data_IF_445824636462
#
_entry.id   IF_445824636462
#
_cell.length_a   1.000
_cell.length_b   1.000
_cell.length_c   1.000
_cell.angle_alpha   90.00
_cell.angle_beta   90.00
_cell.angle_gamma   90.00
#
_symmetry.space_group_name_H-M   'P 1'
#
loop_
_entity.id
_entity.type
_entity.pdbx_description
1 polymer ?
#
# COMPACT_ATOMS: atom_id res chain seq x y z
N UNK A 1 -23.45 18.37 -3.06
CA UNK A 1 -23.22 17.20 -3.64
C UNK A 1 -24.80 16.59 -3.92
N UNK A 2 -25.29 16.92 -5.27
CA UNK A 2 -26.63 16.71 -5.79
C UNK A 2 -26.85 14.94 -6.29
N UNK A 3 -27.06 14.06 -6.00
CA UNK A 3 -28.18 12.79 -5.57
C UNK A 3 -29.31 13.06 -5.24
N UNK A 4 -30.16 12.85 -6.03
CA UNK A 4 -31.51 13.06 -5.17
C UNK A 4 -31.74 11.36 -4.46
N UNK A 5 -31.36 11.84 -2.82
CA UNK A 5 -32.13 10.54 -1.63
C UNK A 5 -33.05 10.35 -2.12
N UNK A 6 -33.78 9.18 -2.23
CA UNK A 6 -34.97 8.83 -1.67
C UNK A 6 -35.01 7.76 -1.05
N UNK A 7 -35.51 8.80 0.72
CA UNK A 7 -35.49 7.84 1.25
C UNK A 7 -37.11 7.10 1.76
N UNK A 8 -37.15 6.21 2.06
CA UNK A 8 -38.20 5.06 2.14
C UNK A 8 -38.56 4.97 3.63
N UNK A 9 -40.04 5.32 3.90
CA UNK A 9 -40.75 4.91 5.34
C UNK A 9 -40.59 5.95 6.36
N UNK A 10 -38.92 6.49 6.78
CA UNK A 10 -38.97 7.65 7.88
C UNK A 10 -38.11 8.72 7.97
N UNK A 11 -38.05 9.89 7.33
CA UNK A 11 -36.90 11.02 7.49
C UNK A 11 -36.78 11.40 8.99
N UNK A 12 -36.84 10.67 9.96
CA UNK A 12 -36.70 11.28 11.40
C UNK A 12 -36.00 9.80 12.32
N UNK A 13 -35.97 9.09 11.28
CA UNK A 13 -34.48 7.87 12.02
C UNK A 13 -33.66 8.44 12.58
N UNK A 14 -32.94 8.24 13.56
CA UNK A 14 -31.89 8.73 14.17
C UNK A 14 -30.66 7.59 14.15
N UNK A 15 -29.47 7.81 13.48
CA UNK A 15 -28.69 6.61 13.92
C UNK A 15 -27.60 7.19 14.49
N UNK A 16 -26.48 6.53 15.36
CA UNK A 16 -25.15 7.29 16.06
C UNK A 16 -23.97 5.83 16.14
N UNK A 17 -24.43 4.91 15.19
CA UNK A 17 -23.44 3.97 14.68
C UNK A 17 -23.21 3.49 13.22
N UNK A 18 -22.54 2.86 12.86
CA UNK A 18 -22.49 1.69 11.87
C UNK A 18 -22.46 0.44 12.16
N UNK A 19 -22.71 -0.78 11.30
CA UNK A 19 -22.81 -1.97 11.23
C UNK A 19 -22.96 -3.06 10.03
N UNK A 20 -22.36 -4.27 10.38
CA UNK A 20 -22.46 -5.05 9.35
C UNK A 20 -23.65 -5.22 9.12
N UNK A 21 -24.31 -5.58 7.92
CA UNK A 21 -25.50 -5.75 7.54
C UNK A 21 -26.03 -7.22 8.44
N UNK A 22 -25.43 -8.06 8.63
CA UNK A 22 -25.54 -9.37 9.36
C UNK A 22 -25.79 -9.00 10.77
N UNK A 23 -25.06 -8.10 11.06
CA UNK A 23 -24.76 -7.65 12.92
C UNK A 23 -25.70 -6.53 13.03
N UNK A 24 -26.94 -5.62 12.46
CA UNK A 24 -27.24 -4.60 12.24
C UNK A 24 -28.46 -5.06 14.02
N UNK A 25 -28.41 -3.67 14.14
CA UNK A 25 -29.05 -3.13 15.41
C UNK A 25 -29.55 -1.84 15.88
N UNK A 26 -30.93 -1.63 16.59
CA UNK A 26 -31.65 -0.32 16.66
C UNK A 26 -30.31 0.82 16.79
N UNK A 27 -30.29 1.92 16.03
CA UNK A 27 -29.28 2.49 15.95
C UNK A 27 -28.35 2.78 15.43
N UNK A 28 -28.23 1.72 14.34
CA UNK A 28 -26.92 1.13 13.59
C UNK A 28 -27.66 1.49 12.28
N UNK A 29 -26.20 2.21 11.07
CA UNK A 29 -26.61 2.15 9.29
C UNK A 29 -25.69 0.81 9.05
N UNK A 30 -26.47 0.35 8.14
CA UNK A 30 -25.39 -0.64 7.77
C UNK A 30 -25.90 -0.63 6.23
N UNK A 31 -25.16 -1.16 5.27
CA UNK A 31 -24.92 -0.82 3.59
C UNK A 31 -25.22 -2.75 3.10
N UNK A 32 -25.74 -2.48 1.82
CA UNK A 32 -26.31 -3.47 1.12
C UNK A 32 -25.39 -2.89 -0.31
N UNK A 33 -24.19 -3.82 -0.81
CA UNK A 33 -23.50 -3.40 -1.82
C UNK A 33 -23.30 -4.38 -2.83
N UNK A 34 -22.98 -6.03 -1.76
CA UNK A 34 -22.82 -7.08 -2.84
C UNK A 34 -23.89 -7.55 -2.57
N UNK A 35 -24.66 -8.08 -4.13
CA UNK A 35 -25.87 -9.47 -4.03
C UNK A 35 -25.79 -10.70 -2.99
N UNK A 36 -24.47 -11.11 -3.02
CA UNK A 36 -24.50 -12.10 -2.21
C UNK A 36 -25.23 -11.92 -0.38
N UNK A 37 -25.55 -10.70 0.03
CA UNK A 37 -25.77 -10.55 1.04
C UNK A 37 -26.92 -9.77 1.46
N UNK A 38 -27.31 -10.07 0.06
CA UNK A 38 -29.11 -9.68 -0.11
C UNK A 38 -30.19 -9.83 1.29
N UNK A 39 -29.82 -11.95 1.19
CA UNK A 39 -30.73 -11.83 2.46
C UNK A 39 -30.68 -11.60 3.76
N UNK A 40 -29.48 -10.99 4.24
CA UNK A 40 -29.65 -10.43 5.28
C UNK A 40 -30.51 -8.91 5.42
N UNK A 41 -30.65 -8.43 4.90
CA UNK A 41 -31.57 -7.36 4.79
C UNK A 41 -32.84 -7.58 4.91
N UNK A 42 -33.41 -8.87 5.08
CA UNK A 42 -34.51 -9.60 5.36
C UNK A 42 -34.58 -9.79 7.24
N UNK A 43 -33.43 -9.66 7.63
CA UNK A 43 -32.92 -10.06 8.94
C UNK A 43 -32.53 -9.25 9.79
N UNK A 44 -31.80 -7.80 9.16
CA UNK A 44 -31.27 -7.21 10.16
C UNK A 44 -32.08 -6.08 10.85
N UNK A 45 -31.76 -6.22 11.94
CA UNK A 45 -32.16 -4.69 12.97
C UNK A 45 -31.72 -3.34 12.56
N UNK A 46 -30.87 -2.98 11.70
CA UNK A 46 -30.25 -1.92 11.57
C UNK A 46 -30.85 -0.83 10.96
N UNK A 47 -31.82 0.08 11.77
CA UNK A 47 -32.34 1.19 11.19
C UNK A 47 -32.48 1.88 10.35
N UNK A 48 -31.14 2.07 9.47
CA UNK A 48 -30.75 2.43 8.09
C UNK A 48 -30.39 1.19 7.51
N UNK A 49 -30.64 0.80 6.11
CA UNK A 49 -29.58 0.82 5.30
C UNK A 49 -29.53 1.35 3.98
N UNK A 50 -27.74 1.29 3.54
CA UNK A 50 -28.04 2.06 2.30
C UNK A 50 -28.01 0.89 1.01
N UNK A 51 -28.55 1.66 0.31
CA UNK A 51 -28.95 0.60 -1.02
C UNK A 51 -28.71 0.94 -2.49
N UNK A 52 -28.52 -0.10 -3.56
CA UNK A 52 -28.38 0.65 -4.72
C UNK A 52 -29.69 1.16 -5.30
N UNK A 53 -30.16 2.38 -5.91
CA UNK A 53 -30.82 2.58 -6.12
C UNK A 53 -32.03 2.32 -7.18
N UNK A 54 -31.23 1.25 -7.74
CA UNK A 54 -32.28 -0.22 -8.58
C UNK A 54 -32.75 -1.25 -7.55
N UNK A 55 -32.55 -1.37 -6.62
CA UNK A 55 -32.96 -2.33 -5.64
C UNK A 55 -33.94 -2.53 -5.54
N UNK A 56 -34.66 -3.28 -5.39
CA UNK A 56 -36.28 -3.50 -5.23
C UNK A 56 -36.54 -4.72 -4.03
N UNK A 57 -36.98 -4.49 -2.91
CA UNK A 57 -37.49 -5.91 -2.43
C UNK A 57 -38.55 -6.66 -2.41
N UNK A 58 -38.23 -8.16 -2.58
CA UNK A 58 -39.18 -8.94 -2.45
C UNK A 58 -39.48 -9.31 -1.31
N UNK A 59 -39.45 -8.16 -0.28
CA UNK A 59 -40.29 -8.70 1.04
C UNK A 59 -40.07 -7.13 1.71
N UNK A 60 -41.60 -6.98 2.55
CA UNK A 60 -41.18 -6.36 3.38
C UNK A 60 -39.66 -6.45 4.68
N UNK A 61 -39.44 -5.17 4.50
CA UNK A 61 -38.43 -4.83 5.18
C UNK A 61 -38.47 -3.85 6.49
N UNK A 62 -37.86 -4.13 7.89
CA UNK A 62 -38.38 -3.42 8.66
C UNK A 62 -37.08 -1.95 8.70
N UNK A 63 -35.89 -2.02 8.78
CA UNK A 63 -35.12 -0.92 8.01
C UNK A 63 -35.53 -0.01 7.13
N UNK A 64 -35.24 1.35 7.13
CA UNK A 64 -35.23 2.68 6.60
C UNK A 64 -34.66 1.94 5.53
N UNK A 65 -34.78 2.23 4.43
CA UNK A 65 -33.68 1.99 3.13
C UNK A 65 -33.62 3.54 2.43
N UNK A 66 -32.00 3.69 2.27
CA UNK A 66 -31.56 4.79 1.37
C UNK A 66 -31.09 4.55 0.16
N UNK A 67 -31.97 5.04 -0.73
CA UNK A 67 -31.32 4.56 -2.60
C UNK A 67 -30.19 5.79 -2.59
N UNK A 68 -29.16 4.69 -2.84
CA UNK A 68 -27.58 5.81 -3.42
C UNK A 68 -27.18 4.99 -4.94
N UNK A 69 -26.81 5.90 -5.82
CA UNK A 69 -25.74 5.29 -6.70
C UNK A 69 -24.79 4.11 -6.24
N UNK A 70 -23.82 4.73 -5.51
CA UNK A 70 -23.05 3.53 -5.09
C UNK A 70 -22.82 3.67 -3.25
N UNK A 71 -23.76 2.49 -2.81
CA UNK A 71 -23.48 2.29 -1.40
C UNK A 71 -22.14 2.11 -0.58
N UNK A 72 -21.14 1.50 -1.67
CA UNK A 72 -19.94 1.20 -0.77
C UNK A 72 -19.39 2.44 -0.85
N UNK A 73 -19.27 3.33 -1.94
CA UNK A 73 -18.91 4.76 -1.86
C UNK A 73 -19.40 5.62 -0.78
N UNK A 74 -20.75 5.56 -0.72
CA UNK A 74 -21.05 6.17 0.68
C UNK A 74 -20.75 5.98 1.79
N UNK A 75 -20.81 4.52 2.03
CA UNK A 75 -20.31 4.11 3.22
C UNK A 75 -18.87 4.47 3.39
N UNK A 76 -17.86 4.69 2.21
CA UNK A 76 -16.60 4.90 2.46
C UNK A 76 -16.10 6.47 2.96
N UNK A 77 -17.59 7.37 2.37
CA UNK A 77 -17.08 8.83 2.73
C UNK A 77 -18.06 8.63 4.41
N UNK A 78 -18.76 8.37 4.89
CA UNK A 78 -19.18 7.95 6.23
C UNK A 78 -17.86 7.61 7.00
N UNK A 79 -17.42 6.79 7.09
CA UNK A 79 -16.35 5.84 7.48
C UNK A 79 -15.38 6.84 7.35
N UNK A 80 -14.69 7.64 6.40
CA UNK A 80 -13.83 8.61 6.40
C UNK A 80 -14.15 10.39 7.52
N UNK A 81 -15.61 10.44 7.34
CA UNK A 81 -15.90 11.51 8.29
C UNK A 81 -15.89 11.17 9.91
N UNK A 82 -16.44 9.58 9.95
CA UNK A 82 -16.20 9.49 11.77
C UNK A 82 -14.62 8.68 12.11
N UNK A 83 -13.76 8.85 10.93
CA UNK A 83 -12.71 9.01 11.56
C UNK A 83 -12.09 9.90 11.60
N UNK A 84 -12.30 11.35 10.66
CA UNK A 84 -11.92 12.55 11.09
C UNK A 84 -12.42 12.88 11.87
N UNK A 85 -13.84 12.85 12.19
CA UNK A 85 -14.43 13.27 13.68
C UNK A 85 -13.21 12.82 15.12
N UNK A 86 -12.79 11.32 14.78
CA UNK A 86 -12.14 10.94 15.72
C UNK A 86 -10.70 11.07 15.75
N UNK A 87 -9.97 11.52 15.08
CA UNK A 87 -8.66 12.16 14.85
C UNK A 87 -8.97 13.53 14.65
N UNK A 88 -9.75 14.24 14.91
CA UNK A 88 -9.63 15.84 14.93
C UNK A 88 -8.95 16.25 16.46
N UNK A 89 -7.51 16.05 16.70
CA UNK A 89 -6.93 16.95 17.60
C UNK A 89 -6.42 17.67 17.26
N UNK A 90 -6.44 18.10 18.04
CA UNK A 90 -5.09 19.88 18.15
C UNK A 90 -4.50 20.48 19.45
N UNK A 91 -3.94 21.18 19.08
CA UNK A 91 -2.67 21.43 20.31
C UNK A 91 -1.43 20.94 20.94
N UNK A 92 -0.81 21.12 22.05
CA UNK A 92 0.71 20.89 21.99
C UNK A 92 0.65 20.32 22.76
N UNK A 93 0.76 18.86 23.19
CA UNK A 93 0.81 17.88 24.17
C UNK A 93 2.55 18.22 25.08
N UNK A 94 2.93 18.18 26.39
CA UNK A 94 4.21 18.31 26.72
C UNK A 94 4.15 16.84 27.20
N UNK A 95 5.86 16.65 27.84
CA UNK A 95 6.81 17.35 27.40
C UNK A 95 6.88 16.91 25.89
N UNK A 96 7.45 17.85 24.70
CA UNK A 96 8.39 17.53 23.22
C UNK A 96 9.35 18.16 23.66
N UNK A 97 10.39 18.58 22.57
CA UNK A 97 11.02 19.16 21.74
C UNK A 97 10.76 20.12 20.64
N UNK A 98 10.51 21.29 20.20
CA UNK A 98 10.91 22.23 19.16
C UNK A 98 11.93 23.00 19.01
N UNK A 99 12.89 22.86 18.06
CA UNK A 99 13.78 23.85 17.81
C UNK A 99 13.33 25.26 17.55
N UNK A 100 13.95 25.85 18.56
CA UNK A 100 14.21 27.21 18.19
C UNK A 100 13.57 28.11 16.86
N UNK A 101 14.15 27.45 15.14
CA UNK A 101 14.44 27.92 14.50
C UNK A 101 13.07 27.49 14.03
N UNK A 102 12.07 27.19 14.32
CA UNK A 102 10.46 26.46 13.86
C UNK A 102 9.70 27.24 14.06
N UNK A 103 8.74 27.72 13.38
CA UNK A 103 7.60 28.39 13.45
C UNK A 103 6.42 26.95 13.54
N UNK A 104 5.82 26.62 14.61
CA UNK A 104 4.58 26.14 14.52
C UNK A 104 3.42 27.11 14.10
N UNK A 105 2.61 25.84 12.95
CA UNK A 105 1.15 26.32 12.80
C UNK A 105 0.05 26.44 13.94
N UNK A 106 -0.83 27.78 13.42
CA UNK A 106 -1.87 27.46 14.97
C UNK A 106 -3.26 26.02 15.30
N UNK A 107 -2.92 25.47 13.73
CA UNK A 107 -4.14 24.30 13.83
C UNK A 107 -3.26 23.08 13.94
N UNK A 108 -1.97 22.95 14.34
CA UNK A 108 -1.64 21.63 14.84
C UNK A 108 -1.76 21.04 15.89
N UNK A 109 -1.58 19.64 15.88
CA UNK A 109 -1.54 18.86 17.12
C UNK A 109 -0.09 18.13 16.92
N UNK A 110 0.91 18.60 18.04
CA UNK A 110 1.97 18.06 18.51
C UNK A 110 1.57 16.78 20.00
N UNK A 111 1.80 15.79 19.65
CA UNK A 111 1.81 14.81 20.68
C UNK A 111 2.71 14.62 21.53
N UNK A 112 2.83 14.46 22.53
CA UNK A 112 3.74 14.24 23.70
C UNK A 112 5.22 13.51 23.58
N UNK A 113 6.59 13.89 24.12
CA UNK A 113 7.97 12.93 23.49
C UNK A 113 8.10 13.20 21.82
N UNK A 114 7.31 14.23 21.16
CA UNK A 114 7.48 14.47 19.99
C UNK A 114 9.00 15.92 19.73
N UNK A 115 9.90 14.84 18.38
CA UNK A 115 11.54 15.78 18.33
C UNK A 115 10.98 16.48 17.09
N UNK A 116 11.08 17.71 17.01
CA UNK A 116 11.06 18.56 15.96
C UNK A 116 12.54 19.50 15.96
N UNK A 117 13.48 19.03 15.19
CA UNK A 117 14.86 19.97 14.66
C UNK A 117 14.83 21.19 14.04
N UNK A 118 16.08 21.49 13.51
CA UNK A 118 16.18 22.90 12.71
C UNK A 118 15.71 22.52 11.99
N UNK A 119 15.05 24.14 11.36
CA UNK A 119 14.76 24.39 10.04
C UNK A 119 13.68 23.79 9.37
N UNK A 120 12.82 22.94 10.20
CA UNK A 120 11.73 22.20 10.11
C UNK A 120 10.94 23.17 9.31
N UNK A 121 10.01 22.85 8.11
CA UNK A 121 8.90 23.16 7.67
C UNK A 121 7.75 22.48 7.74
N UNK A 122 6.49 23.51 8.16
CA UNK A 122 5.25 22.83 8.73
C UNK A 122 4.36 23.16 8.21
N UNK A 123 3.17 22.46 7.63
CA UNK A 123 2.29 22.91 6.26
C UNK A 123 0.61 22.99 7.43
N UNK A 124 -0.52 23.60 6.78
CA UNK A 124 -1.23 23.61 7.79
C UNK A 124 -1.71 22.59 8.24
N UNK A 125 -2.58 22.25 9.34
CA UNK A 125 -3.69 20.87 9.47
C UNK A 125 -2.64 19.63 10.13
N UNK A 126 -1.47 19.94 10.32
CA UNK A 126 -0.48 18.72 10.12
C UNK A 126 -0.98 18.18 12.15
N UNK A 127 -0.88 16.74 11.67
CA UNK A 127 -1.19 15.93 13.24
C UNK A 127 -0.10 15.37 12.79
N UNK A 128 1.20 15.70 14.47
CA UNK A 128 2.19 14.71 14.90
C UNK A 128 1.94 13.87 15.98
N UNK A 129 1.88 12.88 15.95
CA UNK A 129 1.49 11.91 17.07
C UNK A 129 2.37 11.59 18.09
N UNK A 130 2.38 11.29 19.15
CA UNK A 130 3.78 11.08 20.37
C UNK A 130 4.66 10.39 19.53
N UNK A 131 5.94 10.71 20.66
CA UNK A 131 7.42 9.64 20.27
C UNK A 131 7.72 9.87 18.21
N UNK A 132 7.44 11.14 17.72
CA UNK A 132 7.96 10.92 16.52
C UNK A 132 9.00 11.75 16.55
N UNK A 133 9.95 12.02 15.69
CA UNK A 133 11.37 12.29 15.36
C UNK A 133 11.04 12.80 14.12
N UNK A 134 11.55 13.96 14.35
CA UNK A 134 11.42 14.72 13.03
C UNK A 134 13.27 16.00 12.99
N UNK A 135 13.81 14.98 11.92
CA UNK A 135 15.10 15.43 11.55
C UNK A 135 15.33 16.96 11.20
N UNK A 136 16.39 17.83 11.44
CA UNK A 136 16.79 19.10 10.45
C UNK A 136 16.53 18.99 9.07
N UNK A 137 15.69 20.16 8.49
CA UNK A 137 15.93 20.34 6.93
C UNK A 137 14.47 19.99 6.74
N UNK A 138 13.51 19.50 7.30
CA UNK A 138 12.43 18.47 6.21
C UNK A 138 11.19 19.28 6.36
N UNK A 139 10.59 19.13 5.23
CA UNK A 139 9.40 19.40 4.78
C UNK A 139 8.21 19.24 4.97
N UNK A 140 7.23 19.61 5.53
CA UNK A 140 6.04 18.76 5.51
C UNK A 140 5.34 19.90 4.94
N UNK A 141 4.12 19.14 3.81
CA UNK A 141 3.18 19.53 3.68
C UNK A 141 1.46 20.35 4.17
N UNK A 142 0.94 20.58 3.84
CA UNK A 142 -0.52 20.66 4.36
C UNK A 142 -1.23 19.46 4.78
N UNK A 143 -2.31 19.23 5.58
CA UNK A 143 -2.94 18.07 6.01
C UNK A 143 -2.59 16.72 6.46
N UNK A 144 -1.26 16.86 6.51
CA UNK A 144 -0.24 15.55 6.87
C UNK A 144 -0.59 15.41 8.04
N UNK A 145 -0.95 14.28 8.64
CA UNK A 145 -0.95 13.00 10.11
C UNK A 145 0.28 12.31 9.62
N UNK A 146 0.74 12.11 10.74
CA UNK A 146 2.33 11.21 11.17
C UNK A 146 1.73 10.25 12.47
N UNK A 147 1.32 9.43 12.16
CA UNK A 147 1.19 8.50 13.42
C UNK A 147 2.28 7.95 14.35
N UNK A 148 2.09 7.77 16.00
CA UNK A 148 2.81 7.56 16.82
C UNK A 148 4.11 6.83 16.26
N UNK A 149 5.45 7.28 16.19
CA UNK A 149 6.50 6.23 16.49
C UNK A 149 7.45 6.63 15.17
N UNK A 150 7.01 7.42 14.30
CA UNK A 150 6.97 7.94 12.76
C UNK A 150 8.68 8.48 13.05
N UNK A 151 9.62 8.26 11.85
CA UNK A 151 11.06 8.55 12.01
C UNK A 151 11.25 9.21 10.70
N UNK A 152 11.22 10.74 10.54
CA UNK A 152 11.98 11.48 9.60
C UNK A 152 13.43 11.74 9.48
N UNK A 153 14.34 11.30 8.38
CA UNK A 153 15.54 11.29 8.96
C UNK A 153 15.37 13.23 7.85
N UNK A 154 16.83 13.69 8.17
CA UNK A 154 16.83 14.92 7.55
C UNK A 154 16.36 15.28 6.03
N UNK A 155 16.46 16.45 5.90
CA UNK A 155 16.27 17.00 4.20
C UNK A 155 15.31 15.95 3.48
N UNK A 156 14.17 15.31 4.46
CA UNK A 156 13.17 14.53 3.55
C UNK A 156 12.09 15.76 3.74
N UNK A 157 11.02 15.47 2.18
CA UNK A 157 9.87 16.32 1.84
C UNK A 157 8.91 15.27 1.58
N UNK A 158 7.82 16.03 2.34
CA UNK A 158 6.82 15.22 2.87
C UNK A 158 5.82 16.05 1.91
N UNK A 159 4.96 15.95 0.44
CA UNK A 159 3.66 16.67 0.53
C UNK A 159 2.60 16.52 1.20
N UNK A 160 2.12 17.51 0.29
CA UNK A 160 0.46 17.28 0.90
C UNK A 160 -0.84 16.48 0.94
N UNK A 161 -1.38 16.29 2.17
CA UNK A 161 -2.69 15.25 2.54
C UNK A 161 -1.76 13.41 2.48
N UNK A 162 -0.79 13.06 3.21
CA UNK A 162 0.20 12.19 3.28
C UNK A 162 -0.51 11.81 4.70
N UNK A 163 -0.74 10.51 4.90
CA UNK A 163 -0.50 9.47 5.61
C UNK A 163 0.62 8.89 6.16
N UNK A 164 1.40 8.88 7.57
CA UNK A 164 2.55 7.92 7.58
C UNK A 164 2.00 6.69 8.94
N UNK A 165 2.01 5.59 8.99
CA UNK A 165 1.69 4.81 9.83
C UNK A 165 2.63 4.51 10.89
N UNK A 166 2.25 4.33 12.14
CA UNK A 166 2.90 4.09 13.11
C UNK A 166 4.27 3.20 12.83
N UNK A 167 5.67 3.63 13.78
CA UNK A 167 6.78 3.06 13.53
C UNK A 167 7.12 3.33 12.12
N UNK A 168 7.13 3.48 10.85
CA UNK A 168 7.45 4.25 9.73
C UNK A 168 8.86 4.86 10.09
N UNK A 169 9.66 4.38 8.66
CA UNK A 169 11.25 5.15 9.00
C UNK A 169 11.53 5.43 7.30
N UNK A 170 11.60 6.99 7.19
CA UNK A 170 11.59 8.07 6.03
C UNK A 170 12.89 8.38 6.20
N UNK A 171 13.96 7.68 4.88
CA UNK A 171 15.05 8.71 4.77
C UNK A 171 16.16 7.95 5.65
N UNK A 172 16.41 6.94 6.33
CA UNK A 172 17.55 5.83 7.09
C UNK A 172 18.28 5.73 5.88
N UNK A 173 19.86 5.32 6.16
CA UNK A 173 20.90 5.58 5.08
C UNK A 173 20.18 3.84 4.12
N UNK A 174 20.29 4.12 2.81
CA UNK A 174 20.49 2.57 2.37
C UNK A 174 21.88 1.75 2.29
N UNK A 175 21.64 0.38 2.02
CA UNK A 175 22.41 -0.27 1.69
C UNK A 175 23.72 -0.66 1.11
N UNK A 176 24.29 0.77 1.37
CA UNK A 176 25.77 0.85 0.46
C UNK A 176 26.85 0.66 0.90
N UNK A 177 27.45 -0.23 0.57
CA UNK A 177 29.15 -1.00 0.92
C UNK A 177 30.16 -1.42 -0.44
N UNK A 178 31.25 -0.65 -0.47
CA UNK A 178 32.02 -0.80 -1.52
C UNK A 178 33.21 -1.96 -0.68
N UNK A 179 32.81 -3.58 -1.42
CA UNK A 179 33.94 -4.69 -0.83
C UNK A 179 35.54 -4.16 -1.03
N UNK A 180 36.08 -4.01 -0.26
CA UNK A 180 37.22 -4.17 -0.17
C UNK A 180 38.44 -5.32 -0.51
N UNK A 181 39.65 -4.90 -0.38
CA UNK A 181 40.97 -5.81 -1.33
C UNK A 181 41.12 -7.01 -0.10
N UNK A 182 41.04 -6.39 1.14
CA UNK A 182 41.01 -7.48 2.82
C UNK A 182 39.43 -8.33 2.85
N UNK A 183 38.74 -7.93 2.52
CA UNK A 183 37.18 -8.54 2.22
C UNK A 183 36.32 -7.91 3.21
N UNK A 184 36.67 -6.93 3.80
CA UNK A 184 35.89 -6.24 4.67
C UNK A 184 35.37 -5.04 3.91
N UNK A 185 33.79 -5.11 3.92
CA UNK A 185 32.93 -3.55 3.57
C UNK A 185 32.86 -2.50 4.07
N UNK A 186 33.29 -0.91 3.58
CA UNK A 186 33.52 0.11 3.50
C UNK A 186 32.34 0.59 3.10
N UNK A 187 31.82 1.25 4.41
CA UNK A 187 29.84 2.13 4.43
C UNK A 187 30.53 3.38 3.47
N UNK A 188 29.46 3.39 2.29
CA UNK A 188 29.08 4.75 1.40
C UNK A 188 28.55 5.34 1.86
N UNK A 189 28.58 6.39 2.34
CA UNK A 189 28.09 7.52 2.98
C UNK A 189 26.60 7.62 1.64
N UNK A 190 25.40 7.67 2.36
CA UNK A 190 24.56 8.38 1.90
C UNK A 190 23.63 9.75 1.96
N UNK A 191 24.09 10.44 1.41
CA UNK A 191 23.85 12.02 0.90
C UNK A 191 22.47 12.38 0.66
N UNK A 192 21.55 12.13 -0.25
CA UNK A 192 21.00 12.26 -0.75
C UNK A 192 19.14 12.16 -0.02
N UNK A 193 18.33 12.15 -0.38
CA UNK A 193 17.30 11.94 0.82
C UNK A 193 16.06 11.29 0.21
N UNK A 194 14.85 11.29 0.77
CA UNK A 194 13.18 10.79 0.37
C UNK A 194 12.21 11.81 -0.10
N UNK A 195 11.67 11.68 -0.86
CA UNK A 195 10.28 12.85 -1.33
C UNK A 195 9.52 11.69 -2.02
N UNK A 196 8.36 12.08 -0.54
CA UNK A 196 6.86 11.90 -0.88
C UNK A 196 6.14 12.80 -1.52
N UNK A 197 5.49 12.61 -2.77
CA UNK A 197 4.38 13.48 -3.50
C UNK A 197 2.97 13.44 -2.74
N UNK A 198 1.97 14.35 -3.36
CA UNK A 198 0.99 14.97 -2.54
C UNK A 198 0.14 12.91 -2.53
N UNK A 199 -0.58 13.12 -1.16
CA UNK A 199 -1.88 12.17 -1.37
C UNK A 199 -1.27 10.58 -1.14
N UNK A 200 0.17 10.05 -0.63
CA UNK A 200 1.03 9.31 -0.69
C UNK A 200 0.36 8.82 1.13
N UNK A 201 0.04 7.27 1.18
CA UNK A 201 0.29 6.72 2.08
C UNK A 201 0.87 5.49 2.43
N UNK A 202 1.43 5.64 3.41
CA UNK A 202 2.79 4.80 4.03
C UNK A 202 2.38 3.80 5.34
N UNK A 203 2.17 2.57 5.00
CA UNK A 203 1.41 1.65 6.23
C UNK A 203 2.83 1.38 7.03
N UNK A 204 2.29 0.74 8.58
CA UNK A 204 3.04 0.60 9.80
C UNK A 204 4.68 -0.28 9.50
N UNK A 205 5.35 0.62 9.93
CA UNK A 205 6.82 -0.14 9.97
C UNK A 205 7.29 -0.63 8.52
N UNK A 206 7.26 0.23 8.02
CA UNK A 206 7.26 0.32 6.06
C UNK A 206 8.67 1.42 6.29
N UNK A 207 9.85 0.53 5.85
CA UNK A 207 11.47 1.47 5.82
C UNK A 207 11.07 2.36 3.99
N UNK A 208 11.52 3.36 4.13
CA UNK A 208 12.05 3.94 2.62
C UNK A 208 13.38 4.26 2.93
N UNK A 209 14.69 4.03 2.30
CA UNK A 209 15.82 4.36 2.63
C UNK A 209 15.88 5.70 1.88
N UNK A 210 16.86 6.60 2.08
CA UNK A 210 17.27 7.73 1.35
C UNK A 210 18.37 7.15 -0.33
N UNK A 211 18.16 8.20 -1.13
CA UNK A 211 19.42 7.88 -2.38
C UNK A 211 20.56 8.35 -1.57
N UNK A 212 21.93 7.67 -2.19
CA UNK A 212 23.07 7.80 -2.03
C UNK A 212 23.11 9.44 -2.55
N UNK A 213 23.11 9.66 -3.93
CA UNK A 213 22.59 11.15 -4.02
C UNK A 213 21.05 10.99 -5.10
N UNK A 214 20.87 12.77 -4.53
CA UNK A 214 19.47 12.71 -5.38
C UNK A 214 18.67 12.24 -4.23
N UNK A 215 17.24 11.81 -5.03
CA UNK A 215 16.18 11.52 -3.84
C UNK A 215 15.56 9.89 -4.15
N UNK A 216 15.34 9.48 -3.18
CA UNK A 216 14.15 8.16 -3.45
C UNK A 216 12.85 8.92 -3.85
N UNK A 217 12.05 8.52 -4.59
CA UNK A 217 10.78 9.35 -5.24
C UNK A 217 9.68 8.12 -4.88
N UNK A 218 8.82 8.38 -4.01
CA UNK A 218 7.40 7.97 -3.98
C UNK A 218 6.44 9.37 -4.40
N UNK A 219 5.85 8.87 -5.48
CA UNK A 219 5.26 9.90 -6.11
C UNK A 219 3.19 9.96 -5.87
N UNK A 220 2.84 10.66 -6.39
CA UNK A 220 1.44 10.89 -6.10
C UNK A 220 0.35 10.24 -5.86
N UNK A 221 -0.25 9.77 -4.78
CA UNK A 221 -1.47 9.01 -5.08
C UNK A 221 -0.97 7.62 -4.76
N UNK A 222 0.35 7.21 -4.58
CA UNK A 222 1.25 5.91 -4.07
C UNK A 222 0.40 5.74 -2.60
N UNK A 223 0.13 4.13 -2.14
CA UNK A 223 -0.35 3.40 -1.20
C UNK A 223 1.00 2.63 -0.83
N UNK A 224 1.63 2.44 -0.04
CA UNK A 224 2.56 1.22 0.51
C UNK A 224 2.03 0.84 1.68
N UNK A 225 1.91 -0.52 1.99
CA UNK A 225 1.08 -1.27 3.15
C UNK A 225 2.58 -1.58 4.21
N UNK A 226 2.03 -1.93 5.02
CA UNK A 226 3.01 -2.75 6.05
C UNK A 226 4.24 -3.28 5.72
N UNK A 227 5.10 -3.24 6.57
CA UNK A 227 6.46 -3.84 6.50
C UNK A 227 6.68 -3.52 5.34
N UNK A 228 6.79 -2.81 4.47
CA UNK A 228 7.50 -2.72 2.93
C UNK A 228 9.06 -2.38 3.18
N UNK A 229 10.14 -2.60 2.26
CA UNK A 229 11.29 -2.15 2.31
C UNK A 229 11.31 -1.72 0.99
N UNK A 230 11.86 -0.26 0.80
CA UNK A 230 11.83 0.83 -0.61
C UNK A 230 13.47 1.43 -0.37
N UNK A 231 14.47 0.47 -1.17
CA UNK A 231 15.54 1.09 -1.14
C UNK A 231 15.91 2.05 -1.73
N UNK A 232 17.29 2.82 -1.59
CA UNK A 232 17.88 3.46 -2.30
C UNK A 232 17.75 4.24 -3.62
N UNK A 233 17.43 5.12 -3.97
CA UNK A 233 17.19 5.46 -5.70
C UNK A 233 16.14 5.21 -6.07
N UNK A 234 14.94 4.44 -5.42
CA UNK A 234 14.02 3.78 -6.28
C UNK A 234 13.01 5.13 -6.10
N UNK A 235 12.11 4.50 -7.62
CA UNK A 235 11.14 5.47 -8.33
C UNK A 235 9.86 4.55 -7.94
N UNK A 236 8.55 4.80 -7.21
CA UNK A 236 7.77 4.36 -7.58
C UNK A 236 6.50 5.37 -8.03
N UNK A 237 5.84 5.08 -9.30
CA UNK A 237 4.91 6.06 -10.29
C UNK A 237 3.80 6.34 -9.21
N UNK A 238 2.75 6.93 -9.92
CA UNK A 238 1.64 7.80 -9.58
C UNK A 238 0.61 6.14 -9.11
N UNK A 239 -0.20 6.36 -8.19
CA UNK A 239 -1.35 5.47 -8.19
C UNK A 239 -0.76 4.36 -8.02
N UNK A 240 -0.02 3.94 -8.08
CA UNK A 240 0.62 2.55 -7.79
C UNK A 240 0.58 2.27 -6.46
N UNK A 241 -0.05 1.13 -5.64
CA UNK A 241 -0.22 0.41 -4.77
C UNK A 241 0.05 -1.14 -4.64
N UNK A 242 1.08 -1.54 -3.41
CA UNK A 242 2.38 -2.05 -3.09
C UNK A 242 1.49 -2.84 -2.00
N UNK A 243 0.98 -3.94 -1.83
CA UNK A 243 0.91 -4.87 -0.84
C UNK A 243 1.92 -5.65 0.56
N UNK A 244 1.83 -6.06 1.85
CA UNK A 244 2.67 -5.88 2.52
C UNK A 244 4.10 -6.61 2.34
N UNK A 245 4.93 -6.69 3.41
CA UNK A 245 6.16 -7.23 3.28
C UNK A 245 6.79 -7.11 1.96
N UNK A 246 6.44 -6.24 0.64
CA UNK A 246 6.97 -6.50 -0.54
C UNK A 246 8.77 -5.70 -0.40
N UNK A 247 9.77 -6.05 -1.37
CA UNK A 247 10.87 -5.57 -0.97
C UNK A 247 11.58 -4.77 -2.58
N UNK A 248 11.84 -3.87 -2.60
CA UNK A 248 12.28 -2.93 -4.02
C UNK A 248 13.57 -2.60 -4.01
N UNK A 249 14.36 -3.22 -4.39
CA UNK A 249 15.94 -3.02 -4.39
C UNK A 249 16.11 -1.76 -4.86
N UNK A 250 17.25 -1.42 -4.56
CA UNK A 250 18.16 -0.08 -4.94
C UNK A 250 17.93 0.33 -6.18
N UNK A 251 17.47 1.68 -6.69
CA UNK A 251 17.82 2.06 -8.52
C UNK A 251 16.62 1.15 -9.01
N UNK A 252 15.53 0.59 -8.38
CA UNK A 252 14.38 0.53 -9.72
C UNK A 252 13.59 1.31 -9.88
N UNK A 253 12.85 1.04 -10.55
CA UNK A 253 11.60 1.97 -11.09
C UNK A 253 10.59 0.81 -11.42
N UNK A 254 9.33 1.99 -10.55
CA UNK A 254 8.28 0.91 -10.39
C UNK A 254 7.04 1.83 -11.42
N UNK A 255 6.59 1.79 -12.46
CA UNK A 255 5.42 2.32 -13.38
C UNK A 255 5.10 3.15 -12.38
N UNK A 256 3.54 3.24 -13.38
CA UNK A 256 2.39 4.07 -12.46
C UNK A 256 0.98 3.02 -12.46
N UNK A 257 0.50 2.81 -11.92
CA UNK A 257 -1.39 2.23 -11.89
C UNK A 257 -0.67 0.86 -11.62
N UNK A 258 0.72 -0.09 -10.38
CA UNK A 258 0.71 -0.79 -10.85
C UNK A 258 0.61 -1.57 -9.56
N UNK A 259 -0.12 -2.57 -9.54
CA UNK A 259 -0.61 -3.54 -8.46
C UNK A 259 0.56 -4.74 -7.90
N UNK A 260 0.99 -4.26 -6.99
CA UNK A 260 2.13 -5.19 -6.31
C UNK A 260 1.82 -6.03 -4.95
N UNK A 261 1.75 -7.16 -5.63
CA UNK A 261 0.96 -8.32 -4.45
C UNK A 261 1.62 -8.76 -3.10
N UNK A 262 1.26 -9.04 -1.68
CA UNK A 262 2.58 -9.45 -0.65
C UNK A 262 3.74 -10.21 -0.81
N UNK A 263 4.90 -10.11 0.06
CA UNK A 263 5.90 -10.40 -0.10
C UNK A 263 6.44 -11.19 -1.58
N UNK A 264 6.37 -9.50 -2.32
CA UNK A 264 7.18 -9.42 -3.80
C UNK A 264 8.59 -8.71 -3.27
N UNK A 265 9.32 -9.59 -4.12
CA UNK A 265 11.05 -9.42 -4.25
C UNK A 265 11.31 -8.65 -5.79
N UNK A 266 11.34 -7.46 -5.78
CA UNK A 266 12.23 -6.91 -6.72
C UNK A 266 13.51 -6.77 -7.09
N UNK A 267 14.03 -6.98 -8.38
CA UNK A 267 15.51 -7.00 -8.55
C UNK A 267 16.20 -5.20 -8.71
N UNK A 268 17.20 -5.47 -8.06
CA UNK A 268 17.67 -3.60 -8.34
C UNK A 268 17.79 -3.46 -9.80
N UNK A 269 17.68 -2.47 -9.86
CA UNK A 269 18.55 -1.49 -11.48
C UNK A 269 17.13 -2.16 -12.45
N UNK A 270 16.34 -2.06 -12.47
CA UNK A 270 15.45 -3.03 -13.16
C UNK A 270 13.87 -1.75 -13.28
N UNK A 271 13.30 -1.91 -14.47
CA UNK A 271 12.16 -1.17 -15.06
C UNK A 271 11.26 -2.10 -14.92
N UNK A 272 9.70 -1.73 -13.87
CA UNK A 272 8.51 -2.37 -14.11
C UNK A 272 7.65 -1.15 -15.00
N UNK A 273 6.71 -1.71 -15.62
CA UNK A 273 5.82 -0.65 -16.69
C UNK A 273 4.66 -0.25 -15.89
N UNK A 274 4.10 0.37 -16.69
CA UNK A 274 2.79 1.06 -16.07
C UNK A 274 2.20 -0.34 -15.93
N UNK A 275 0.92 -0.04 -15.19
CA UNK A 275 -0.37 -0.61 -14.74
C UNK A 275 0.08 -2.49 -14.96
N UNK A 276 0.71 -2.56 -14.06
CA UNK A 276 1.42 -4.11 -14.23
C UNK A 276 0.75 -4.60 -12.87
N UNK A 277 0.61 -6.15 -13.31
CA UNK A 277 -0.21 -6.56 -12.18
C UNK A 277 0.61 -7.91 -11.61
N UNK A 278 1.54 -8.14 -10.18
CA UNK A 278 2.02 -8.68 -10.01
C UNK A 278 1.35 -9.73 -8.47
N UNK A 279 1.78 -10.92 -8.84
CA UNK A 279 0.96 -11.83 -7.77
C UNK A 279 2.01 -12.33 -6.78
N UNK A 280 0.94 -11.89 -5.21
CA UNK A 280 1.83 -11.78 -3.94
C UNK A 280 2.88 -13.58 -3.99
N UNK A 281 4.07 -13.20 -3.54
CA UNK A 281 5.55 -13.82 -3.27
C UNK A 281 6.17 -14.14 -4.64
N UNK A 282 6.02 -13.38 -5.52
CA UNK A 282 6.89 -13.58 -6.72
C UNK A 282 7.91 -12.68 -6.67
N UNK A 283 9.44 -13.36 -7.49
CA UNK A 283 10.41 -12.61 -7.30
C UNK A 283 10.49 -11.99 -9.03
N UNK A 284 10.72 -10.94 -9.03
CA UNK A 284 11.05 -9.94 -10.46
C UNK A 284 12.63 -9.87 -10.59
N UNK A 285 13.48 -10.56 -11.26
CA UNK A 285 14.99 -10.42 -11.82
C UNK A 285 15.04 -9.61 -13.10
N UNK A 286 14.07 -9.52 -13.79
CA UNK A 286 14.34 -8.29 -15.10
C UNK A 286 13.60 -7.82 -15.33
N UNK A 287 13.56 -6.53 -15.82
CA UNK A 287 12.02 -5.70 -16.64
C UNK A 287 11.40 -6.05 -17.20
N UNK A 288 10.20 -5.59 -16.63
CA UNK A 288 8.40 -5.97 -17.12
C UNK A 288 7.86 -4.94 -18.10
N UNK A 289 7.33 -5.31 -19.32
CA UNK A 289 6.82 -4.30 -19.74
C UNK A 289 5.12 -4.17 -19.29
N UNK A 290 4.73 -2.43 -19.90
CA UNK A 290 3.39 -2.26 -19.60
C UNK A 290 2.77 -3.53 -19.43
N UNK A 291 1.60 -3.31 -18.92
CA UNK A 291 0.24 -4.37 -18.67
C UNK A 291 0.66 -5.44 -18.75
N UNK A 292 1.62 -5.83 -17.75
CA UNK A 292 2.16 -7.01 -18.07
C UNK A 292 1.31 -8.22 -16.61
N UNK A 293 1.06 -9.00 -16.45
CA UNK A 293 0.43 -9.37 -15.65
C UNK A 293 1.30 -11.16 -14.81
N UNK A 294 1.79 -11.36 -14.02
CA UNK A 294 2.70 -11.81 -13.77
C UNK A 294 2.46 -12.55 -12.25
N UNK A 295 2.76 -13.86 -12.48
CA UNK A 295 3.13 -14.72 -10.92
C UNK A 295 3.86 -15.94 -11.25
N UNK A 296 4.32 -16.06 -9.53
CA UNK A 296 5.69 -16.54 -9.39
C UNK A 296 5.37 -18.18 -8.70
N UNK A 297 4.64 -17.96 -7.21
CA UNK A 297 3.99 -18.90 -6.78
C UNK A 297 2.96 -19.01 -6.25
N UNK A 298 2.10 -19.86 -6.67
CA UNK A 298 1.17 -20.64 -6.00
C UNK A 298 1.69 -21.98 -5.25
N UNK A 299 0.67 -21.78 -3.78
CA UNK A 299 0.52 -23.11 -3.08
C UNK A 299 -0.29 -24.28 -3.69
N UNK A 300 0.41 -24.97 -3.87
CA UNK A 300 -0.38 -26.51 -4.03
C UNK A 300 -0.07 -27.54 -3.53
N UNK A 301 -1.10 -28.64 -3.10
CA UNK A 301 -1.39 -29.63 -2.19
C UNK A 301 0.53 -30.49 -1.71
N UNK A 302 0.83 -30.58 -0.28
CA UNK A 302 1.96 -30.90 -0.26
C UNK A 302 2.65 -32.29 -1.01
N UNK A 303 1.96 -33.17 -1.72
CA UNK A 303 1.88 -34.33 -2.32
C UNK A 303 2.18 -34.22 -3.97
N UNK A 304 1.75 -32.99 -4.09
CA UNK A 304 2.16 -32.51 -5.89
C UNK A 304 3.29 -31.41 -5.99
N UNK A 305 3.58 -30.61 -4.73
CA UNK A 305 4.50 -30.00 -4.43
C UNK A 305 6.21 -30.75 -4.49
N UNK A 306 5.84 -32.44 -3.39
CA UNK A 306 7.38 -32.83 -3.38
C UNK A 306 7.42 -33.57 -4.75
N UNK A 307 6.25 -34.48 -5.70
CA UNK A 307 6.58 -34.48 -6.83
C UNK A 307 7.34 -33.60 -7.99
N UNK A 308 6.78 -32.10 -7.92
CA UNK A 308 7.01 -30.83 -8.67
C UNK A 308 8.66 -30.81 -8.74
N UNK A 309 9.26 -30.77 -7.39
CA UNK A 309 10.68 -30.82 -7.58
C UNK A 309 11.47 -32.05 -7.49
N UNK A 310 11.12 -33.16 -7.46
CA UNK A 310 11.60 -34.19 -8.32
C UNK A 310 11.30 -34.25 -9.58
N UNK A 311 10.50 -33.84 -10.62
CA UNK A 311 10.75 -33.19 -11.92
C UNK A 311 11.32 -32.28 -12.45
N UNK A 312 11.21 -31.48 -11.51
CA UNK A 312 12.13 -30.00 -11.81
C UNK A 312 13.62 -30.52 -12.27
N UNK A 313 14.09 -31.38 -10.75
CA UNK A 313 15.79 -32.06 -10.62
C UNK A 313 16.00 -32.82 -11.94
N UNK A 314 14.92 -33.49 -12.40
CA UNK A 314 15.29 -34.32 -13.68
C UNK A 314 15.22 -33.54 -14.90
N UNK A 315 14.58 -32.59 -15.08
CA UNK A 315 14.25 -31.30 -16.63
C UNK A 315 15.68 -31.85 -17.04
N UNK A 316 17.08 -31.65 -16.54
CA UNK A 316 18.32 -31.77 -17.38
C UNK A 316 18.44 -33.20 -17.72
N UNK A 317 17.78 -34.13 -17.38
CA UNK A 317 17.95 -35.64 -17.27
C UNK A 317 16.97 -35.60 -18.71
N UNK A 318 15.71 -35.16 -18.39
CA UNK A 318 14.74 -35.30 -19.65
C UNK A 318 15.12 -34.62 -20.67
N UNK A 319 15.54 -33.45 -20.93
CA UNK A 319 16.10 -33.01 -21.95
C UNK A 319 16.93 -33.85 -23.01
N UNK A 320 17.99 -34.08 -22.44
CA UNK A 320 18.90 -35.24 -22.71
C UNK A 320 18.63 -35.93 -23.42
N UNK A 321 17.83 -36.64 -22.91
CA UNK A 321 16.59 -37.75 -23.68
C UNK A 321 16.28 -37.55 -24.64
N UNK A 322 15.25 -36.68 -24.64
CA UNK A 322 14.27 -35.84 -25.69
C UNK A 322 15.69 -35.58 -26.56
N UNK A 323 16.25 -34.88 -27.01
CA UNK A 323 17.12 -34.74 -27.98
C UNK A 323 18.41 -35.65 -28.34
N UNK A 324 18.12 -36.97 -27.58
CA UNK A 324 18.73 -38.06 -28.29
C UNK A 324 18.04 -38.69 -29.33
N UNK A 325 17.26 -39.10 -28.41
CA UNK A 325 15.58 -39.74 -29.28
C UNK A 325 15.09 -38.99 -30.67
N UNK A 326 14.71 -37.73 -30.70
CA UNK A 326 14.85 -36.36 -32.07
C UNK A 326 16.18 -37.10 -33.08
N UNK A 327 17.39 -37.15 -32.83
CA UNK A 327 18.41 -37.54 -33.28
C UNK A 327 18.49 -38.63 -33.80
N UNK A 328 17.99 -40.15 -33.12
CA UNK A 328 17.71 -41.46 -33.69
C UNK A 328 16.26 -41.70 -34.51
N UNK A 329 15.14 -40.94 -34.68
CA UNK A 329 14.39 -40.86 -35.34
C UNK A 329 14.46 -40.14 -36.59
N UNK A 330 15.53 -39.02 -36.47
CA UNK A 330 15.63 -38.58 -37.53
C UNK A 330 16.56 -39.23 -38.68
N UNK A 331 17.75 -40.34 -38.01
CA UNK A 331 18.25 -41.46 -38.43
C UNK A 331 17.34 -42.46 -39.17
N UNK A 332 16.32 -42.71 -38.19
CA UNK A 332 15.53 -43.65 -38.86
C UNK A 332 14.82 -43.45 -39.98
N UNK A 333 14.24 -42.06 -39.99
CA UNK A 333 13.49 -41.47 -41.31
C UNK A 333 14.43 -41.26 -42.61
N UNK A 334 15.72 -40.95 -41.91
CA UNK A 334 16.72 -41.35 -43.52
C UNK A 334 16.97 -42.48 -43.76
N UNK A 335 16.63 -43.26 -43.12
CA UNK A 335 17.31 -45.06 -43.52
C UNK A 335 16.01 -45.69 -44.51
N UNK A 336 14.83 -44.71 -43.94
CA UNK A 336 13.74 -45.24 -44.47
C UNK A 336 13.37 -44.59 -46.07
N UNK A 337 13.55 -43.49 -45.84
CA UNK A 337 13.95 -42.68 -47.70
C UNK A 337 15.03 -43.40 -48.31
N UNK A 338 15.89 -44.41 -47.83
CA UNK A 338 16.62 -44.39 -48.99
C UNK A 338 16.80 -46.00 -48.98
N UNK A 339 15.25 -46.37 -48.83
CA UNK A 339 14.46 -47.80 -49.01
C UNK A 339 13.94 -47.45 -49.94
#
# INVERSE_FOLDING_TARGET
VGSEMCIRDSPSVEVNNLSKIEEGTPGTLSFLANPKYTHYIYQTHASIVLVHKDFEPEHPIEATLIKVDDPYACLAMLLNLVNEATIAKRGIEQPNYVSSSVTLPDDIYLGAFAYIGERVKIGKNVKIYPQTYIGNDVVIGDNVTIFAGVKIYHSCVIGNNCILHAGTVIGADGFGFAPQANGEYAKIAQIGNVVLEDNVEIGANTTIDRATMGSTIIKKGVKLDNLIQIAHNVEVGEHTVIAAQAGIAGSAKVGSHAMIGGQVGVAGHIKLGDRIQVGAQSGIPNHVENDAVIMGYPAVPSKEFARQVVYVKRLPELTRTVKALEREIEALKEQLKNK
#
